data_IF_014003952627
#
_entry.id   IF_014003952627
#
_cell.length_a   1.000
_cell.length_b   1.000
_cell.length_c   1.000
_cell.angle_alpha   90.00
_cell.angle_beta   90.00
_cell.angle_gamma   90.00
#
_symmetry.space_group_name_H-M   'P 1'
#
loop_
_entity.id
_entity.type
_entity.pdbx_description
1 polymer ?
#
# COMPACT_ATOMS: atom_id res chain seq x y z
N UNK A 1 4.63 -21.76 -23.14
CA UNK A 1 5.16 -22.43 -21.14
C UNK A 1 6.72 -22.14 -21.76
N UNK A 2 7.48 -20.76 -20.80
CA UNK A 2 8.83 -20.64 -20.73
C UNK A 2 9.12 -20.26 -19.42
N UNK A 3 8.79 -20.73 -18.27
CA UNK A 3 8.84 -20.20 -17.04
C UNK A 3 8.54 -21.54 -16.19
N UNK A 4 8.50 -22.72 -16.66
CA UNK A 4 7.66 -23.70 -15.95
C UNK A 4 8.75 -24.27 -14.70
N UNK A 5 10.40 -24.27 -15.14
CA UNK A 5 11.06 -24.53 -14.41
C UNK A 5 12.12 -24.00 -13.75
N UNK A 6 12.50 -22.66 -13.12
CA UNK A 6 13.41 -22.20 -12.50
C UNK A 6 12.82 -22.33 -11.24
N UNK A 7 13.53 -22.28 -10.07
CA UNK A 7 13.78 -22.42 -8.84
C UNK A 7 13.91 -21.32 -8.71
N UNK A 8 12.68 -20.41 -9.31
CA UNK A 8 12.73 -18.51 -8.73
C UNK A 8 11.65 -18.44 -7.43
N UNK A 9 12.32 -18.38 -6.72
CA UNK A 9 11.10 -18.43 -5.73
C UNK A 9 10.74 -16.81 -5.49
N UNK A 10 9.46 -17.37 -4.80
CA UNK A 10 8.79 -15.90 -5.31
C UNK A 10 9.35 -14.65 -4.53
N UNK A 11 9.81 -14.92 -3.34
CA UNK A 11 11.05 -14.25 -3.02
C UNK A 11 12.18 -13.94 -4.36
N UNK A 12 12.80 -13.81 -4.62
CA UNK A 12 13.22 -13.14 -5.78
C UNK A 12 12.65 -12.23 -6.56
N UNK A 13 11.47 -11.94 -6.72
CA UNK A 13 10.62 -11.25 -7.68
C UNK A 13 10.42 -10.16 -6.81
N UNK A 14 10.02 -10.20 -5.27
CA UNK A 14 9.79 -9.30 -4.45
C UNK A 14 11.07 -8.58 -4.22
N UNK A 15 12.11 -9.41 -4.13
CA UNK A 15 13.30 -8.81 -3.71
C UNK A 15 14.10 -7.83 -5.26
N UNK A 16 13.46 -8.14 -6.60
CA UNK A 16 13.93 -7.41 -7.49
C UNK A 16 13.07 -6.08 -7.76
N UNK A 17 11.74 -6.26 -6.66
CA UNK A 17 11.02 -5.21 -7.38
C UNK A 17 11.20 -4.10 -5.60
N UNK A 18 11.93 -4.86 -4.76
CA UNK A 18 12.14 -3.86 -3.97
C UNK A 18 13.72 -3.31 -3.87
N UNK A 19 14.53 -3.75 -4.64
CA UNK A 19 15.83 -3.25 -5.55
C UNK A 19 15.30 -2.08 -6.34
N UNK A 20 14.09 -2.39 -6.81
CA UNK A 20 13.94 -1.16 -7.92
C UNK A 20 13.49 0.08 -7.05
N UNK A 21 12.44 -0.22 -6.36
CA UNK A 21 11.61 0.31 -5.50
C UNK A 21 12.94 1.20 -4.46
N UNK A 22 13.83 0.41 -3.73
CA UNK A 22 14.83 1.36 -2.85
C UNK A 22 15.90 1.89 -4.08
N UNK A 23 16.30 1.96 -4.79
CA UNK A 23 17.06 2.83 -5.97
C UNK A 23 16.22 3.83 -6.42
N UNK A 24 15.01 3.51 -6.90
CA UNK A 24 13.86 4.67 -7.00
C UNK A 24 14.19 5.37 -5.54
N UNK A 25 13.60 5.35 -4.79
CA UNK A 25 13.63 6.15 -3.06
C UNK A 25 15.17 6.45 -2.53
N UNK A 26 15.99 6.18 -3.04
CA UNK A 26 17.37 6.69 -2.90
C UNK A 26 17.55 7.79 -4.32
N UNK A 27 17.29 7.74 -5.59
CA UNK A 27 17.02 8.31 -6.26
C UNK A 27 16.40 10.17 -6.18
N UNK A 28 15.12 9.78 -5.23
CA UNK A 28 14.41 10.76 -4.92
C UNK A 28 14.91 11.67 -4.01
N UNK A 29 15.49 10.79 -2.63
CA UNK A 29 15.97 11.12 -1.43
C UNK A 29 16.94 11.66 -1.85
N UNK A 30 18.06 11.49 -3.07
CA UNK A 30 19.54 12.53 -3.72
C UNK A 30 18.86 13.97 -3.61
N UNK A 31 17.52 14.09 -4.52
CA UNK A 31 16.85 15.15 -4.75
C UNK A 31 17.43 15.84 -6.15
N UNK A 32 16.69 16.80 -6.39
CA UNK A 32 17.28 17.44 -7.67
C UNK A 32 16.37 17.38 -9.42
N UNK A 33 16.33 17.37 -10.03
CA UNK A 33 15.20 17.63 -10.77
C UNK A 33 15.54 16.01 -11.84
N UNK A 34 16.53 15.94 -12.19
CA UNK A 34 16.77 15.00 -12.98
C UNK A 34 16.96 13.28 -12.31
N UNK A 35 17.54 13.67 -11.18
CA UNK A 35 17.74 12.34 -10.37
C UNK A 35 16.21 12.25 -9.60
N UNK A 36 15.34 13.10 -9.27
CA UNK A 36 14.27 12.92 -9.00
C UNK A 36 12.87 12.55 -9.94
N UNK A 37 12.97 12.86 -11.19
CA UNK A 37 12.75 12.11 -12.43
C UNK A 37 13.07 10.96 -12.58
N UNK A 38 13.62 10.73 -12.26
CA UNK A 38 14.60 9.19 -12.88
C UNK A 38 13.97 8.21 -11.88
N UNK A 39 14.38 8.67 -10.60
CA UNK A 39 13.63 7.92 -9.21
C UNK A 39 12.35 7.49 -9.64
N UNK A 40 10.99 8.42 -9.87
CA UNK A 40 9.87 8.57 -10.15
C UNK A 40 9.58 7.46 -11.23
N UNK A 41 10.06 7.60 -12.34
CA UNK A 41 10.12 6.24 -13.82
C UNK A 41 10.47 5.01 -13.10
N UNK A 42 11.58 4.96 -11.63
CA UNK A 42 11.84 3.82 -11.58
C UNK A 42 11.08 3.28 -10.79
N UNK A 43 9.96 3.55 -9.93
CA UNK A 43 8.57 3.64 -8.90
C UNK A 43 7.71 3.16 -9.94
N UNK A 44 7.75 3.40 -10.87
CA UNK A 44 6.47 3.30 -11.89
C UNK A 44 6.79 2.08 -12.77
N UNK A 45 7.95 1.63 -13.20
CA UNK A 45 8.62 0.69 -13.50
C UNK A 45 8.24 -0.50 -12.42
N UNK A 46 8.54 -0.59 -11.10
CA UNK A 46 8.53 -1.23 -10.15
C UNK A 46 7.47 -1.54 -10.03
N UNK A 47 6.16 -0.78 -9.89
CA UNK A 47 4.86 -0.83 -9.58
C UNK A 47 3.99 -1.74 -10.97
N UNK A 48 4.73 -1.52 -12.05
CA UNK A 48 4.22 -1.95 -13.31
C UNK A 48 4.98 -3.39 -13.42
N UNK A 49 5.49 -3.77 -12.99
CA UNK A 49 6.24 -5.07 -13.12
C UNK A 49 5.27 -5.73 -11.97
N UNK A 50 4.90 -5.45 -10.87
CA UNK A 50 4.04 -5.68 -9.46
C UNK A 50 2.79 -6.14 -10.08
N UNK A 51 2.50 -5.17 -10.54
CA UNK A 51 0.78 -5.18 -11.30
C UNK A 51 0.93 -6.40 -12.42
N UNK A 52 1.44 -6.47 -13.15
CA UNK A 52 1.46 -7.92 -14.42
C UNK A 52 1.72 -9.47 -13.47
N UNK A 53 3.33 -9.26 -11.98
CA UNK A 53 3.41 -10.43 -11.85
C UNK A 53 2.43 -11.17 -10.46
N UNK A 54 1.09 -9.50 -9.87
CA UNK A 54 0.14 -10.34 -9.23
C UNK A 54 -1.29 -10.45 -10.37
N UNK A 55 -1.05 -9.87 -11.42
CA UNK A 55 -2.19 -10.87 -11.68
C UNK A 55 -1.88 -12.49 -13.12
N UNK A 56 -0.46 -12.40 -12.96
CA UNK A 56 0.05 -13.86 -13.08
C UNK A 56 0.30 -14.82 -11.92
N UNK A 57 0.45 -14.04 -10.83
CA UNK A 57 0.54 -15.14 -9.77
C UNK A 57 -0.95 -16.02 -9.49
N UNK A 58 -2.16 -14.90 -9.32
CA UNK A 58 -3.36 -14.78 -9.51
C UNK A 58 -4.11 -16.38 -10.83
N UNK A 59 -3.65 -16.50 -11.52
CA UNK A 59 -3.43 -17.50 -12.52
C UNK A 59 -2.67 -18.78 -11.93
N UNK A 60 -1.74 -18.49 -11.28
CA UNK A 60 -0.57 -19.80 -10.72
C UNK A 60 -1.15 -20.14 -9.60
N UNK A 61 -1.96 -20.26 -8.75
CA UNK A 61 -2.39 -20.15 -7.78
C UNK A 61 -1.52 -20.86 -6.87
N UNK A 62 -0.46 -20.64 -7.01
CA UNK A 62 0.88 -21.55 -5.58
C UNK A 62 0.99 -20.18 -4.43
N UNK A 63 0.42 -19.68 -3.78
CA UNK A 63 0.91 -18.68 -2.85
C UNK A 63 0.78 -20.12 -1.64
N UNK A 64 2.05 -19.42 -0.84
CA UNK A 64 2.65 -19.90 0.43
C UNK A 64 2.28 -18.91 1.15
N UNK A 65 1.71 -19.48 2.42
CA UNK A 65 1.38 -18.27 3.92
C UNK A 65 2.69 -17.24 4.30
N UNK A 66 3.63 -18.29 4.10
CA UNK A 66 4.93 -17.36 4.38
C UNK A 66 5.50 -16.70 3.50
N UNK A 67 5.60 -16.93 2.21
CA UNK A 67 5.86 -15.81 1.20
C UNK A 67 4.67 -15.04 0.84
N UNK A 68 3.82 -15.12 1.03
CA UNK A 68 2.95 -13.98 1.09
C UNK A 68 3.10 -12.74 2.23
N UNK A 69 3.51 -13.18 3.32
CA UNK A 69 3.68 -12.27 4.68
C UNK A 69 5.14 -11.66 4.63
N UNK A 70 6.44 -12.18 3.63
CA UNK A 70 7.02 -11.41 3.17
C UNK A 70 7.48 -10.36 1.83
N UNK A 71 6.25 -11.17 1.48
CA UNK A 71 5.76 -9.97 0.17
C UNK A 71 5.08 -8.91 0.69
N UNK A 72 4.24 -8.83 1.64
CA UNK A 72 3.64 -7.75 2.35
C UNK A 72 4.25 -6.65 3.09
N UNK A 73 5.32 -7.63 3.52
CA UNK A 73 6.31 -6.23 4.66
C UNK A 73 6.95 -5.88 3.92
N UNK A 74 7.34 -6.88 2.88
CA UNK A 74 8.07 -5.82 1.35
C UNK A 74 7.59 -4.59 0.89
N UNK A 75 6.48 -4.97 0.42
CA UNK A 75 5.52 -3.92 0.24
C UNK A 75 5.39 -2.51 1.15
N UNK A 76 5.17 -2.86 2.43
CA UNK A 76 4.72 -2.05 3.32
C UNK A 76 6.41 -1.44 3.25
N UNK A 77 7.46 -1.91 3.50
CA UNK A 77 8.71 -1.04 3.73
C UNK A 77 8.89 -0.20 2.63
N UNK A 78 9.12 -0.31 1.15
CA UNK A 78 9.01 -0.08 -0.13
C UNK A 78 8.33 1.40 0.14
N UNK A 79 6.97 1.04 0.55
CA UNK A 79 6.28 2.54 0.16
C UNK A 79 6.39 3.26 1.42
N UNK A 80 6.74 2.89 2.59
CA UNK A 80 6.91 3.56 3.78
C UNK A 80 8.73 4.36 2.97
N UNK A 81 9.74 3.85 2.47
CA UNK A 81 10.93 4.54 1.93
C UNK A 81 10.41 5.47 0.79
N UNK A 82 9.82 4.97 0.16
CA UNK A 82 9.35 5.80 -1.12
C UNK A 82 8.93 7.30 -0.09
N UNK A 83 7.82 7.11 0.21
CA UNK A 83 7.36 8.37 0.46
C UNK A 83 8.46 9.29 1.36
N UNK A 84 9.39 8.34 2.45
CA UNK A 84 10.22 8.62 3.42
C UNK A 84 11.23 9.27 2.19
N UNK A 85 11.53 9.23 1.11
CA UNK A 85 12.85 9.47 0.24
C UNK A 85 12.19 10.55 -0.59
N UNK A 86 10.89 10.50 -1.00
CA UNK A 86 10.39 11.76 -1.76
C UNK A 86 10.40 12.79 -0.60
N UNK A 87 9.95 12.64 0.68
CA UNK A 87 9.73 13.92 1.71
C UNK A 87 11.02 14.34 1.63
N UNK A 88 12.63 13.70 2.09
CA UNK A 88 13.51 13.76 1.76
C UNK A 88 14.04 14.41 1.03
N UNK A 89 13.74 14.31 0.39
CA UNK A 89 14.28 14.93 -1.67
C UNK A 89 13.29 16.44 -1.32
N UNK A 90 12.43 16.92 -1.25
CA UNK A 90 11.60 17.83 -0.95
C UNK A 90 11.84 18.40 -0.52
N UNK A 91 12.16 20.19 -0.78
CA UNK A 91 12.58 20.94 0.61
C UNK A 91 11.61 21.84 1.05
N UNK A 92 12.04 22.08 2.51
CA UNK A 92 11.29 22.67 3.74
C UNK A 92 10.28 24.15 2.89
N UNK A 93 11.25 24.93 2.34
CA UNK A 93 10.81 26.08 1.67
C UNK A 93 9.37 25.85 0.91
N UNK A 94 9.51 24.25 -0.06
CA UNK A 94 8.45 24.46 -0.90
C UNK A 94 7.42 23.87 -0.17
N UNK A 95 7.55 23.30 0.56
CA UNK A 95 6.08 22.97 1.63
C UNK A 95 5.61 23.91 1.97
N UNK A 96 6.63 24.75 2.79
CA UNK A 96 6.55 26.48 3.78
C UNK A 96 5.23 26.97 3.00
N UNK A 97 5.99 26.89 1.25
CA UNK A 97 4.94 28.33 0.77
C UNK A 97 3.31 27.29 0.48
N UNK A 98 3.39 26.07 0.11
CA UNK A 98 2.04 25.36 0.67
C UNK A 98 0.89 25.74 1.80
N UNK A 99 1.55 25.40 2.34
CA UNK A 99 1.03 25.24 4.22
C UNK A 99 1.36 26.07 4.71
N UNK A 100 2.17 27.42 4.78
CA UNK A 100 1.93 28.29 5.73
C UNK A 100 3.15 27.79 7.13
N UNK A 101 3.37 26.47 6.96
CA UNK A 101 3.90 26.39 7.87
C UNK A 101 5.27 25.43 8.13
N UNK A 102 6.10 25.79 8.76
CA UNK A 102 7.69 24.89 8.89
C UNK A 102 7.47 23.49 8.98
N UNK A 103 6.76 22.58 8.32
CA UNK A 103 6.78 21.00 8.47
C UNK A 103 7.71 20.69 7.57
N UNK A 104 8.63 19.27 8.49
CA UNK A 104 9.55 18.47 7.96
C UNK A 104 8.85 17.77 6.71
N UNK A 105 9.20 17.83 5.73
CA UNK A 105 8.69 17.05 4.44
C UNK A 105 8.95 15.60 4.69
N UNK A 106 10.04 15.31 5.29
CA UNK A 106 10.67 14.07 5.76
C UNK A 106 9.38 13.46 6.70
N UNK A 107 9.00 14.07 7.72
CA UNK A 107 7.86 13.58 8.63
C UNK A 107 6.37 13.22 7.87
N UNK A 108 6.08 14.38 6.83
CA UNK A 108 5.39 14.58 6.26
C UNK A 108 5.20 13.08 5.54
N UNK A 109 6.09 12.86 4.76
CA UNK A 109 6.33 11.73 3.67
C UNK A 109 6.21 10.29 4.87
N UNK A 110 7.03 10.06 5.47
CA UNK A 110 6.64 9.09 7.12
C UNK A 110 5.39 8.78 7.30
N UNK A 111 4.67 10.13 7.95
CA UNK A 111 3.27 9.39 8.09
C UNK A 111 2.26 8.91 6.86
N UNK A 112 2.33 10.04 5.24
CA UNK A 112 2.17 9.04 4.51
C UNK A 112 1.88 7.84 4.19
N UNK A 113 3.64 7.37 4.26
CA UNK A 113 4.14 6.06 4.20
C UNK A 113 3.63 4.97 5.28
N UNK A 114 3.71 5.22 6.17
CA UNK A 114 2.81 4.63 7.26
C UNK A 114 1.68 4.22 7.21
N UNK A 115 0.67 5.26 6.77
CA UNK A 115 -0.66 5.12 6.41
C UNK A 115 -1.04 4.24 5.21
N UNK A 116 -0.31 4.55 4.23
CA UNK A 116 -0.47 3.44 3.11
C UNK A 116 -0.39 1.97 3.74
N UNK A 117 1.16 1.64 4.20
CA UNK A 117 1.35 0.24 4.43
C UNK A 117 0.10 -0.12 5.48
N UNK A 118 -0.22 0.47 6.53
CA UNK A 118 -1.02 -0.03 7.26
C UNK A 118 -2.79 -0.12 6.60
N UNK A 119 -2.59 1.09 5.30
CA UNK A 119 -3.93 0.43 4.54
C UNK A 119 -4.09 -0.93 3.76
N UNK A 120 -2.69 -1.18 3.32
CA UNK A 120 -2.58 -2.53 2.66
C UNK A 120 -2.64 -3.34 3.78
N UNK A 121 -1.99 -3.43 4.91
CA UNK A 121 -2.15 -4.23 6.01
C UNK A 121 -3.47 -4.96 5.91
N UNK A 122 -4.01 -3.64 6.32
CA UNK A 122 -5.66 -3.90 7.08
C UNK A 122 -6.68 -4.43 5.99
N UNK A 123 -6.57 -3.99 4.37
CA UNK A 123 -7.10 -4.55 3.67
C UNK A 123 -5.93 -6.04 3.25
N UNK A 124 -5.37 -6.61 3.42
CA UNK A 124 -5.10 -7.84 3.39
C UNK A 124 -5.98 -8.92 4.22
N UNK A 125 -6.22 -8.22 5.78
CA UNK A 125 -6.46 -8.56 6.80
C UNK A 125 -7.66 -8.85 6.45
N UNK A 126 -8.51 -8.19 5.99
CA UNK A 126 -10.19 -8.35 5.38
C UNK A 126 -9.95 -9.21 4.44
N UNK A 127 -9.61 -9.55 3.31
CA UNK A 127 -9.28 -10.83 2.22
C UNK A 127 -9.23 -11.87 2.67
N UNK A 128 -8.40 -12.57 3.64
CA UNK A 128 -8.16 -13.25 4.51
C UNK A 128 -9.69 -14.07 5.19
N UNK A 129 -10.19 -12.95 5.64
CA UNK A 129 -11.45 -13.34 6.68
C UNK A 129 -12.87 -13.43 5.91
N UNK A 130 -13.07 -12.85 4.85
CA UNK A 130 -13.76 -12.74 3.95
C UNK A 130 -14.00 -13.36 2.64
N UNK A 131 -12.91 -13.93 2.48
CA UNK A 131 -12.23 -14.45 1.30
C UNK A 131 -12.56 -13.31 -0.30
N UNK A 132 -12.07 -13.77 -1.39
CA UNK A 132 -11.61 -12.54 -2.71
C UNK A 132 -12.73 -11.72 -2.99
N UNK A 133 -14.27 -12.33 -2.83
CA UNK A 133 -15.61 -11.92 -2.90
C UNK A 133 -15.80 -10.91 -2.14
N UNK A 134 -15.65 -10.24 -0.94
CA UNK A 134 -16.01 -9.52 -0.20
C UNK A 134 -15.41 -7.91 -0.37
N UNK A 135 -13.76 -8.08 -1.02
CA UNK A 135 -12.89 -6.88 -1.38
C UNK A 135 -13.16 -6.26 -2.32
N UNK A 136 -14.05 -5.31 -2.42
CA UNK A 136 -13.92 -4.38 -3.65
C UNK A 136 -12.70 -3.61 -3.17
N UNK A 137 -11.68 -3.93 -4.08
CA UNK A 137 -10.61 -2.81 -4.18
C UNK A 137 -11.10 -1.25 -3.97
N UNK A 138 -10.75 -0.59 -3.06
CA UNK A 138 -11.52 0.85 -2.86
C UNK A 138 -11.44 1.66 -3.72
N UNK A 139 -12.38 1.36 -5.12
CA UNK A 139 -11.96 2.12 -6.17
C UNK A 139 -12.92 3.29 -5.95
N UNK A 140 -12.83 4.85 -5.93
CA UNK A 140 -13.13 5.90 -5.21
C UNK A 140 -13.83 6.17 -6.94
N UNK A 141 -14.50 6.04 -7.78
CA UNK A 141 -15.01 6.19 -8.84
C UNK A 141 -13.71 5.43 -10.19
N UNK A 142 -13.39 4.22 -10.23
CA UNK A 142 -12.29 3.79 -10.97
C UNK A 142 -10.93 3.85 -10.77
N UNK A 143 -10.34 5.14 -9.67
CA UNK A 143 -9.05 5.18 -9.41
C UNK A 143 -8.61 4.42 -8.08
N UNK A 144 -8.00 3.55 -8.13
CA UNK A 144 -7.38 2.93 -7.07
C UNK A 144 -5.84 3.70 -6.75
N UNK A 145 -5.88 3.51 -5.13
CA UNK A 145 -4.84 3.43 -4.31
C UNK A 145 -3.49 3.76 -5.54
N UNK A 146 -3.15 2.46 -5.94
CA UNK A 146 -2.09 2.19 -6.05
C UNK A 146 -1.74 3.35 -7.75
N UNK A 147 -2.81 3.36 -8.09
CA UNK A 147 -2.94 4.81 -9.38
C UNK A 147 -2.34 5.99 -9.27
N UNK A 148 -2.38 6.41 -7.65
CA UNK A 148 -1.96 7.33 -7.48
C UNK A 148 -0.35 7.35 -7.93
N UNK A 149 0.36 6.34 -7.57
CA UNK A 149 1.66 6.52 -7.73
C UNK A 149 1.97 6.58 -9.37
N UNK A 150 0.87 5.80 -10.33
CA UNK A 150 1.25 6.00 -11.70
C UNK A 150 1.35 7.50 -11.96
N UNK A 151 0.74 8.65 -11.14
CA UNK A 151 0.74 9.56 -11.44
C UNK A 151 2.09 10.32 -10.99
N UNK A 152 3.04 9.84 -10.20
CA UNK A 152 4.43 10.05 -9.92
C UNK A 152 5.31 10.84 -10.65
N UNK A 153 5.71 10.36 -11.71
CA UNK A 153 6.37 11.11 -12.63
C UNK A 153 5.76 12.41 -13.44
N UNK A 154 4.46 11.88 -13.25
CA UNK A 154 3.75 13.60 -14.14
C UNK A 154 3.89 14.63 -13.03
N UNK A 155 4.17 14.53 -11.86
CA UNK A 155 3.93 15.49 -10.72
C UNK A 155 5.75 15.66 -10.80
N UNK A 156 6.21 15.01 -10.75
CA UNK A 156 7.82 14.79 -10.77
C UNK A 156 8.20 16.00 -11.81
N UNK A 157 8.29 15.48 -12.99
CA UNK A 157 8.11 16.54 -14.28
C UNK A 157 7.42 17.90 -14.02
N UNK A 158 6.75 18.10 -13.48
CA UNK A 158 5.83 19.68 -13.49
C UNK A 158 6.40 19.89 -12.08
N UNK A 159 7.30 19.26 -11.17
CA UNK A 159 7.76 19.74 -9.69
C UNK A 159 6.76 20.25 -8.60
N UNK A 160 5.84 19.05 -8.83
CA UNK A 160 4.43 19.36 -8.32
C UNK A 160 4.67 18.41 -6.96
N UNK A 161 5.57 17.92 -6.29
CA UNK A 161 5.91 16.97 -5.02
C UNK A 161 5.77 17.51 -4.39
N UNK A 162 6.07 18.95 -3.56
CA UNK A 162 5.29 19.10 -2.33
C UNK A 162 3.91 19.36 -2.35
N UNK A 163 2.73 19.81 -3.31
CA UNK A 163 1.83 19.31 -3.48
C UNK A 163 0.81 18.34 -3.50
N UNK A 164 1.65 16.96 -3.81
CA UNK A 164 1.56 15.65 -3.78
C UNK A 164 2.13 15.25 -2.62
N UNK A 165 2.69 15.39 -1.93
CA UNK A 165 3.19 14.92 -0.81
C UNK A 165 2.18 15.31 0.74
N UNK A 166 1.76 16.45 0.40
CA UNK A 166 0.82 16.88 1.31
C UNK A 166 -0.78 16.70 1.24
N UNK A 167 -0.99 16.77 -0.44
CA UNK A 167 -2.13 15.78 0.04
C UNK A 167 -2.28 14.56 0.44
N UNK A 168 -0.87 13.54 -0.20
CA UNK A 168 -0.94 12.08 0.42
C UNK A 168 -0.81 11.88 1.98
N UNK A 169 0.08 12.90 2.32
CA UNK A 169 0.22 13.27 4.01
C UNK A 169 -1.45 13.65 4.80
N UNK A 170 -2.36 13.75 4.28
CA UNK A 170 -3.82 14.12 4.45
C UNK A 170 -4.72 13.10 4.01
N UNK A 171 -4.88 12.67 2.66
CA UNK A 171 -5.40 11.79 1.64
C UNK A 171 -4.94 10.29 2.96
N UNK A 172 -4.36 9.96 2.80
CA UNK A 172 -3.50 8.30 3.62
C UNK A 172 -4.36 8.23 4.52
N UNK A 173 -3.78 8.75 5.54
CA UNK A 173 -4.31 8.36 6.94
C UNK A 173 -5.93 8.92 7.20
N UNK A 174 -6.54 9.76 6.58
CA UNK A 174 -7.75 9.55 6.09
C UNK A 174 -8.36 8.47 6.00
N UNK A 175 -8.09 7.60 4.66
CA UNK A 175 -8.82 6.57 3.82
C UNK A 175 -7.83 5.10 4.93
N UNK A 176 -6.99 5.35 5.97
CA UNK A 176 -6.80 4.51 6.88
C UNK A 176 -7.42 4.30 8.04
N UNK A 177 -7.99 5.21 8.31
CA UNK A 177 -9.60 5.49 9.46
C UNK A 177 -10.17 5.14 8.89
N UNK A 178 -10.73 4.84 7.63
CA UNK A 178 -11.79 4.51 6.62
C UNK A 178 -12.06 2.79 6.53
N UNK A 179 -10.64 2.44 6.10
CA UNK A 179 -10.21 1.10 6.56
C UNK A 179 -10.70 0.62 7.66
N UNK A 180 -9.83 1.05 8.93
CA UNK A 180 -10.17 0.58 10.15
C UNK A 180 -11.38 0.40 10.59
N UNK A 181 -12.61 1.50 10.13
CA UNK A 181 -13.28 0.82 10.07
C UNK A 181 -14.17 0.26 9.54
N UNK A 182 -14.19 -0.16 8.63
CA UNK A 182 -14.57 -1.02 7.71
C UNK A 182 -14.02 -2.52 8.33
N UNK A 183 -12.57 -2.72 8.41
CA UNK A 183 -12.17 -3.96 9.05
C UNK A 183 -13.06 -4.01 10.75
N UNK A 184 -13.37 -3.39 11.23
CA UNK A 184 -14.02 -3.45 12.49
C UNK A 184 -15.39 -3.77 12.09
N UNK A 185 -15.98 -3.22 11.18
CA UNK A 185 -17.79 -3.49 10.53
C UNK A 185 -17.42 -5.62 10.04
N UNK A 186 -16.69 -5.50 9.58
CA UNK A 186 -16.00 -6.83 9.19
C UNK A 186 -15.82 -7.88 9.75
N UNK A 187 -14.96 -7.64 10.83
CA UNK A 187 -14.69 -8.31 12.41
C UNK A 187 -16.08 -8.66 13.27
N UNK A 188 -16.73 -7.67 13.35
CA UNK A 188 -17.94 -7.93 13.70
C UNK A 188 -19.15 -8.55 13.30
N UNK A 189 -18.83 -8.95 11.79
CA UNK A 189 -20.19 -9.72 10.95
C UNK A 189 -19.21 -10.94 11.26
N UNK A 190 -18.21 -11.65 11.01
CA UNK A 190 -17.84 -12.70 11.22
C UNK A 190 -17.83 -12.97 12.51
N UNK A 191 -17.98 -12.35 13.36
CA UNK A 191 -17.78 -13.00 14.71
C UNK A 191 -19.54 -13.80 15.09
N UNK A 192 -19.40 -15.13 15.56
CA UNK A 192 -20.58 -15.85 15.93
C UNK A 192 -21.93 -15.22 16.55
N UNK A 193 -22.74 -14.75 16.98
CA UNK A 193 -23.60 -14.40 17.01
C UNK A 193 -24.05 -15.05 18.42
N UNK A 194 -23.95 -14.90 19.89
CA UNK A 194 -23.73 -15.84 20.84
C UNK A 194 -25.66 -16.30 21.40
N UNK A 195 -26.26 -16.47 19.88
CA UNK A 195 -27.72 -16.92 20.23
C UNK A 195 -28.32 -18.20 20.42
N UNK A 196 -27.06 -18.98 20.24
CA UNK A 196 -27.09 -20.75 20.06
C UNK A 196 -27.16 -21.29 21.83
N UNK A 197 -26.92 -19.76 22.61
CA UNK A 197 -26.98 -20.48 24.25
C UNK A 197 -28.46 -20.46 24.87
N UNK A 198 -29.41 -19.71 24.35
CA UNK A 198 -30.21 -18.92 24.78
C UNK A 198 -32.09 -20.17 24.72
N UNK A 199 -31.94 -20.82 22.80
CA UNK A 199 -32.66 -22.19 22.83
C UNK A 199 -32.06 -23.46 23.83
N UNK A 200 -31.41 -23.59 23.52
CA UNK A 200 -30.39 -24.68 24.23
C UNK A 200 -31.00 -24.90 25.66
N UNK A 201 -31.08 -23.24 26.53
CA UNK A 201 -31.70 -23.04 28.14
C UNK A 201 -33.01 -23.04 28.27
N UNK A 202 -33.73 -22.80 27.17
CA UNK A 202 -35.18 -23.33 27.21
C UNK A 202 -35.79 -24.39 26.74
N UNK A 203 -35.12 -25.11 25.79
CA UNK A 203 -35.12 -26.57 25.97
C UNK A 203 -35.18 -26.99 27.23
N UNK A 204 -34.10 -26.97 28.08
CA UNK A 204 -33.55 -27.43 29.21
C UNK A 204 -34.68 -27.39 30.42
N UNK A 205 -35.44 -26.29 30.30
CA UNK A 205 -36.32 -26.14 31.80
C UNK A 205 -37.65 -26.58 31.28
N UNK A 206 -37.77 -26.70 29.97
CA UNK A 206 -39.18 -27.38 30.20
C UNK A 206 -39.15 -28.98 29.68
N UNK A 207 -38.51 -29.69 30.24
CA UNK A 207 -38.51 -31.09 30.81
C UNK A 207 -38.51 -31.35 32.18
#
# INVERSE_FOLDING_TARGET
>A
MPLVNTRVTPNHLTTVRLLIGLIGALCLARGGYGWVNLGALFIVISNFVDHTDGELARVSGKSSRIGHFYDLASDALVTVLLFGGLGYGVRVASVREWIGVGVSPFLLGCVAGIAVALIFFLRMRIEEMEGKAGTKQASLGGFETEDVLYLLPLVTLFSGVAPFLIAASIGAPLFAAWVVIDYRRVVRRSRPQPEAKQEASQIWVSR
#
